data_IF_511543168463
#
_entry.id   IF_511543168463
#
_cell.length_a   1.000
_cell.length_b   1.000
_cell.length_c   1.000
_cell.angle_alpha   90.00
_cell.angle_beta   90.00
_cell.angle_gamma   90.00
#
_symmetry.space_group_name_H-M   'P 1'
#
loop_
_entity.id
_entity.type
_entity.pdbx_description
1 polymer ?
#
# COMPACT_ATOMS: atom_id res chain seq x y z
N UNK A 1 19.63 -2.36 -12.99
CA UNK A 1 18.20 -1.91 -13.02
C UNK A 1 17.62 -1.18 -11.59
N UNK A 2 17.28 0.20 -11.55
CA UNK A 2 16.99 0.92 -10.65
C UNK A 2 15.45 0.85 -10.23
N UNK A 3 15.04 1.31 -9.33
CA UNK A 3 13.48 1.09 -8.72
C UNK A 3 13.10 2.11 -9.50
N UNK A 4 13.34 2.98 -9.70
CA UNK A 4 12.66 4.08 -10.63
C UNK A 4 12.24 3.63 -12.59
N UNK A 5 13.19 2.52 -13.04
CA UNK A 5 13.04 2.22 -14.27
C UNK A 5 11.86 0.62 -13.91
N UNK A 6 11.63 0.12 -12.95
CA UNK A 6 10.89 -0.92 -12.89
C UNK A 6 9.60 0.02 -12.21
N UNK A 7 9.49 0.98 -11.75
CA UNK A 7 8.33 1.85 -12.07
C UNK A 7 7.60 2.40 -13.42
N UNK A 8 9.13 2.76 -13.67
CA UNK A 8 8.73 2.69 -15.54
C UNK A 8 7.75 2.38 -16.09
N UNK A 9 8.19 0.87 -15.96
CA UNK A 9 7.92 -0.20 -16.72
C UNK A 9 6.68 -0.80 -16.51
N UNK A 10 6.35 -0.97 -15.21
CA UNK A 10 5.03 -1.35 -14.39
C UNK A 10 4.11 -0.16 -15.07
N UNK A 11 4.14 1.18 -15.16
CA UNK A 11 3.27 2.27 -15.45
C UNK A 11 2.62 1.77 -16.94
N UNK A 12 3.25 1.34 -17.81
CA UNK A 12 2.95 0.99 -18.83
C UNK A 12 2.10 -0.23 -19.19
N UNK A 13 2.08 -0.97 -17.59
CA UNK A 13 0.74 -2.08 -17.77
C UNK A 13 0.21 -1.93 -16.61
N UNK A 14 0.07 -0.74 -16.14
CA UNK A 14 -0.82 -0.33 -14.75
C UNK A 14 -2.40 -0.89 -15.04
N UNK A 15 -3.04 -0.61 -16.22
CA UNK A 15 -4.36 -0.83 -16.84
C UNK A 15 -4.59 -2.41 -16.09
N UNK A 16 -3.88 -3.13 -16.75
CA UNK A 16 -4.03 -4.95 -17.00
C UNK A 16 -3.21 -5.01 -15.69
N UNK A 17 -2.97 -4.54 -14.20
CA UNK A 17 -2.40 -4.97 -13.29
C UNK A 17 -3.74 -4.11 -12.33
N UNK A 18 -4.42 -3.41 -12.69
CA UNK A 18 -5.60 -2.89 -12.07
C UNK A 18 -6.99 -3.61 -12.55
N UNK A 19 -6.80 -4.20 -13.47
CA UNK A 19 -7.58 -5.24 -13.88
C UNK A 19 -8.07 -6.76 -13.28
N UNK A 20 -6.33 -6.38 -12.92
CA UNK A 20 -5.79 -8.45 -12.43
C UNK A 20 -6.21 -8.38 -10.80
N UNK A 21 -5.71 -7.59 -10.12
CA UNK A 21 -5.54 -7.69 -8.81
C UNK A 21 -7.07 -6.76 -8.39
N UNK A 22 -7.52 -6.09 -9.12
CA UNK A 22 -9.48 -5.37 -8.43
C UNK A 22 -10.13 -6.62 -7.43
N UNK A 23 -10.87 -6.06 -6.24
CA UNK A 23 -10.96 -6.67 -5.51
C UNK A 23 -11.57 -7.77 -5.62
N UNK A 24 -13.02 -7.62 -6.81
CA UNK A 24 -14.11 -8.39 -7.04
C UNK A 24 -13.64 -9.70 -7.65
N UNK A 25 -12.08 -9.13 -8.09
CA UNK A 25 -11.36 -10.53 -9.00
C UNK A 25 -10.73 -11.65 -8.37
N UNK A 26 -10.70 -11.16 -6.79
CA UNK A 26 -9.43 -12.22 -5.73
C UNK A 26 -10.39 -12.52 -5.05
N UNK A 27 -9.79 -14.09 -4.55
CA UNK A 27 -10.70 -14.28 -2.86
C UNK A 27 -10.09 -13.68 -1.81
N UNK A 28 -10.99 -13.74 -0.91
CA UNK A 28 -10.88 -12.98 0.60
C UNK A 28 -9.18 -13.40 1.04
N UNK A 29 -8.47 -14.28 0.72
CA UNK A 29 -7.22 -14.51 1.26
C UNK A 29 -6.20 -13.12 0.33
N UNK A 30 -6.59 -13.25 -0.77
CA UNK A 30 -6.06 -12.26 -1.93
C UNK A 30 -6.49 -10.85 -1.41
N UNK A 31 -7.54 -10.61 -1.38
CA UNK A 31 -8.06 -8.92 -0.58
C UNK A 31 -7.46 -8.77 0.54
N UNK A 32 -7.24 -9.57 1.66
CA UNK A 32 -6.35 -9.79 2.79
C UNK A 32 -4.99 -9.00 2.08
N UNK A 33 -4.11 -9.91 1.62
CA UNK A 33 -3.07 -9.75 1.36
C UNK A 33 -2.67 -8.51 0.24
N UNK A 34 -3.80 -8.40 -0.26
CA UNK A 34 -4.17 -6.77 -1.04
C UNK A 34 -3.87 -5.71 -0.45
N UNK A 35 -4.93 -5.91 0.85
CA UNK A 35 -4.95 -4.55 2.22
C UNK A 35 -3.35 -4.41 2.11
N UNK A 36 -3.29 -5.43 2.88
CA UNK A 36 -1.29 -5.19 3.14
C UNK A 36 -0.88 -4.44 2.25
N UNK A 37 -0.42 -4.83 0.88
CA UNK A 37 0.11 -4.41 -0.16
C UNK A 37 0.00 -2.29 -0.02
N UNK A 38 -1.41 -2.26 -0.16
CA UNK A 38 -2.40 -1.04 0.33
C UNK A 38 -1.82 -0.06 0.83
N UNK A 39 -1.64 -0.92 2.20
CA UNK A 39 -1.50 -0.38 3.63
C UNK A 39 0.42 0.14 3.19
N UNK A 40 1.27 -0.27 2.93
CA UNK A 40 2.42 -0.57 2.81
C UNK A 40 2.94 1.14 1.39
N UNK A 41 1.78 0.81 0.69
CA UNK A 41 2.10 2.26 -0.43
C UNK A 41 1.13 3.37 0.15
N UNK A 42 0.24 2.92 0.91
CA UNK A 42 0.16 4.62 1.24
C UNK A 42 0.78 5.06 2.37
N UNK A 43 2.01 4.34 3.16
CA UNK A 43 2.72 4.49 4.29
C UNK A 43 4.23 5.22 3.44
N UNK A 44 4.53 4.33 2.66
CA UNK A 44 5.62 5.00 1.73
C UNK A 44 5.25 6.77 0.70
N UNK A 45 3.92 7.20 0.98
CA UNK A 45 3.73 8.08 0.19
C UNK A 45 3.26 8.95 0.90
N UNK A 46 2.92 8.51 2.47
CA UNK A 46 2.34 9.79 3.35
C UNK A 46 2.61 10.82 3.23
N UNK A 47 3.47 11.86 2.89
CA UNK A 47 3.78 12.72 2.50
C UNK A 47 3.14 13.74 1.10
N UNK A 48 2.91 12.53 -0.18
CA UNK A 48 2.51 12.72 -1.00
C UNK A 48 3.38 12.92 -2.42
N UNK A 49 5.07 13.06 -1.46
CA UNK A 49 6.13 12.99 -2.63
C UNK A 49 6.85 11.45 -2.60
N UNK A 50 7.12 11.01 -3.80
CA UNK A 50 7.57 10.03 -4.52
C UNK A 50 9.09 9.93 -3.73
N UNK A 51 9.53 9.52 -2.64
CA UNK A 51 11.15 9.06 -2.39
C UNK A 51 11.44 7.51 -2.52
N UNK A 52 12.51 7.54 -3.52
CA UNK A 52 12.68 6.59 -3.93
C UNK A 52 13.32 5.52 -2.87
N UNK A 53 14.42 6.04 -1.87
CA UNK A 53 14.51 5.46 -0.58
C UNK A 53 13.25 4.94 0.07
N UNK A 54 12.27 5.18 0.40
CA UNK A 54 11.18 4.91 1.01
C UNK A 54 10.11 4.36 0.55
N UNK A 55 10.21 4.53 -0.72
CA UNK A 55 9.47 2.58 -1.74
C UNK A 55 10.10 2.07 -1.75
N UNK A 56 12.06 1.69 -1.78
CA UNK A 56 12.49 0.61 -1.62
C UNK A 56 12.22 -0.11 -0.47
N UNK A 57 12.45 0.94 0.62
CA UNK A 57 12.32 -0.04 2.21
C UNK A 57 10.87 -0.20 2.69
N UNK A 58 9.88 0.29 1.96
CA UNK A 58 8.74 -0.28 1.97
C UNK A 58 8.56 -1.80 1.02
N UNK A 59 8.90 -1.53 -0.18
CA UNK A 59 9.05 -3.19 -1.09
C UNK A 59 9.60 -4.09 -0.43
N UNK A 60 11.42 -4.02 0.16
CA UNK A 60 11.74 -4.95 0.60
C UNK A 60 10.86 -5.60 2.15
N UNK A 61 10.12 -4.51 2.93
CA UNK A 61 9.63 -4.58 3.87
C UNK A 61 8.23 -5.58 3.70
N UNK A 62 7.92 -5.19 2.60
CA UNK A 62 6.70 -6.07 1.73
C UNK A 62 6.45 -7.68 1.60
N UNK A 63 8.42 -7.47 1.37
CA UNK A 63 8.12 -8.81 0.96
C UNK A 63 8.64 -9.94 1.86
N UNK A 64 9.02 -9.41 3.15
CA UNK A 64 9.42 -9.89 3.88
C UNK A 64 7.96 -10.77 5.25
N UNK A 65 6.87 -10.22 4.58
CA UNK A 65 5.65 -10.56 5.26
C UNK A 65 4.99 -12.06 4.58
N UNK A 66 5.09 -12.95 5.94
CA UNK A 66 4.23 -13.91 5.47
C UNK A 66 3.17 -14.23 4.75
N UNK A 67 2.29 -13.62 5.13
CA UNK A 67 0.94 -13.87 4.41
C UNK A 67 1.17 -13.15 2.74
N UNK A 68 1.90 -12.44 2.41
CA UNK A 68 2.34 -12.19 1.08
C UNK A 68 2.85 -13.05 0.04
N UNK A 69 3.60 -13.95 1.22
CA UNK A 69 4.15 -14.95 0.27
C UNK A 69 3.31 -16.02 0.09
N UNK A 70 2.53 -16.41 1.56
CA UNK A 70 1.08 -17.24 1.51
C UNK A 70 0.62 -17.08 0.40
N UNK A 71 -0.12 -15.99 0.19
CA UNK A 71 -1.31 -15.51 -0.21
C UNK A 71 -1.15 -15.27 -1.63
N UNK A 72 -0.16 -14.56 -1.94
CA UNK A 72 -0.26 -13.69 -3.01
C UNK A 72 1.13 -14.04 -4.18
N UNK A 73 2.10 -13.54 -2.97
CA UNK A 73 3.76 -13.87 -4.02
C UNK A 73 4.22 -12.80 -4.12
N UNK A 74 5.08 -13.21 -4.56
CA UNK A 74 6.30 -12.14 -4.77
C UNK A 74 6.11 -11.13 -5.59
N UNK A 75 6.02 -11.43 -6.69
CA UNK A 75 5.79 -11.30 -8.13
C UNK A 75 4.48 -9.85 -8.14
N UNK A 76 3.82 -10.81 -7.60
CA UNK A 76 2.18 -10.28 -7.47
C UNK A 76 2.24 -9.15 -6.76
N UNK A 77 2.48 -9.35 -5.89
CA UNK A 77 2.93 -8.45 -4.82
C UNK A 77 3.26 -6.79 -4.92
N UNK A 78 4.72 -7.18 -5.68
CA UNK A 78 5.90 -5.97 -6.32
C UNK A 78 4.52 -5.36 -7.44
N UNK A 79 4.07 -6.14 -8.35
CA UNK A 79 3.54 -5.63 -9.28
C UNK A 79 2.47 -4.61 -9.12
N UNK A 80 1.69 -5.02 -7.86
CA UNK A 80 0.23 -4.63 -7.48
C UNK A 80 1.14 -2.95 -6.64
N UNK A 81 2.00 -3.57 -5.76
CA UNK A 81 2.74 -2.51 -4.97
C UNK A 81 2.65 -0.89 -5.83
N UNK A 82 3.18 -1.32 -6.75
CA UNK A 82 4.22 -0.76 -7.89
C UNK A 82 3.10 0.36 -8.59
N UNK A 83 2.30 -0.56 -8.87
CA UNK A 83 0.92 0.09 -9.20
C UNK A 83 0.30 1.19 -8.51
N UNK A 84 0.18 0.86 -7.54
CA UNK A 84 -0.53 1.46 -6.20
C UNK A 84 0.44 2.81 -5.84
N UNK A 85 1.06 2.39 -6.11
CA UNK A 85 2.50 4.10 -5.85
C UNK A 85 2.42 4.94 -6.76
N UNK A 86 2.30 4.45 -8.48
CA UNK A 86 2.33 5.16 -9.48
C UNK A 86 0.98 5.67 -9.23
N UNK A 87 -0.36 5.89 -9.22
CA UNK A 87 -1.73 5.99 -8.99
C UNK A 87 -1.41 7.16 -7.92
N UNK A 88 -0.93 6.70 -6.74
CA UNK A 88 -0.52 7.85 -5.66
C UNK A 88 -0.07 8.79 -6.02
N UNK A 89 1.30 8.45 -7.07
CA UNK A 89 2.35 9.60 -7.51
C UNK A 89 1.50 10.44 -8.60
N UNK A 90 0.84 9.58 -9.29
CA UNK A 90 -0.16 10.51 -10.58
C UNK A 90 -0.88 11.70 -9.87
N UNK A 91 -1.84 11.21 -9.40
CA UNK A 91 -2.56 12.06 -8.16
C UNK A 91 -1.95 12.97 -7.42
N UNK A 92 -0.97 12.80 -7.31
CA UNK A 92 -0.25 13.83 -6.31
C UNK A 92 0.26 15.15 -6.98
N UNK A 93 0.50 14.63 -8.21
CA UNK A 93 0.94 15.69 -9.06
C UNK A 93 -0.43 16.56 -9.88
N UNK A 94 -1.28 15.92 -9.62
CA UNK A 94 -2.63 16.90 -10.10
C UNK A 94 -2.69 17.80 -9.00
N UNK A 95 -2.30 17.70 -7.39
CA UNK A 95 -2.80 18.59 -6.35
C UNK A 95 -3.25 17.77 -5.29
N UNK A 96 -3.05 18.36 -4.27
CA UNK A 96 -2.97 17.53 -2.85
C UNK A 96 -4.49 17.14 -2.45
N UNK A 97 -5.40 17.67 -3.16
CA UNK A 97 -7.26 17.70 -2.75
C UNK A 97 -7.37 16.27 -3.95
N UNK A 98 -6.75 15.93 -4.67
CA UNK A 98 -6.32 14.50 -5.64
C UNK A 98 -5.48 13.20 -4.82
N UNK A 99 -4.85 13.50 -4.46
CA UNK A 99 -4.14 12.93 -3.47
C UNK A 99 -4.67 12.35 -2.48
N UNK A 100 -5.44 13.15 -1.63
CA UNK A 100 -6.05 12.66 -0.84
C UNK A 100 -7.58 11.61 -1.19
N UNK A 101 -7.89 12.90 -1.95
CA UNK A 101 -9.32 12.06 -2.83
C UNK A 101 -8.72 10.30 -2.74
N UNK A 102 -7.48 10.31 -3.29
CA UNK A 102 -6.86 8.33 -3.74
C UNK A 102 -6.90 7.82 -1.72
N UNK A 103 -5.95 8.58 -1.62
CA UNK A 103 -5.78 7.88 -0.02
C UNK A 103 -7.16 7.52 0.69
N UNK A 104 -8.29 7.95 0.16
CA UNK A 104 -9.31 7.61 1.19
C UNK A 104 -10.14 6.77 0.26
N UNK A 105 -9.85 6.65 -0.50
CA UNK A 105 -10.97 5.35 -1.53
C UNK A 105 -10.00 4.09 -1.17
N UNK A 106 -8.73 3.92 -1.33
CA UNK A 106 -8.15 3.56 -0.86
C UNK A 106 -8.14 2.34 0.13
N UNK A 107 -8.20 3.38 1.74
CA UNK A 107 -8.42 3.13 2.60
C UNK A 107 -9.70 2.69 2.65
N UNK A 108 -10.90 2.93 2.00
CA UNK A 108 -12.26 2.78 2.28
C UNK A 108 -12.92 1.16 1.54
N UNK A 109 -11.52 0.89 0.55
CA UNK A 109 -11.13 -0.06 -0.33
C UNK A 109 -11.51 -1.57 0.62
N UNK A 110 -10.23 -1.32 1.55
CA UNK A 110 -9.85 -1.77 2.17
C UNK A 110 -11.12 -2.40 3.41
N UNK A 111 -11.52 -1.38 4.07
CA UNK A 111 -12.62 -1.44 4.57
C UNK A 111 -13.68 -2.38 4.66
N UNK A 112 -14.10 -2.14 3.19
CA UNK A 112 -15.30 -2.91 1.79
C UNK A 112 -14.65 -4.68 2.27
N UNK A 113 -13.67 -4.37 2.03
CA UNK A 113 -13.44 -5.76 1.20
C UNK A 113 -12.60 -6.65 2.12
N UNK A 114 -12.00 -6.22 3.37
CA UNK A 114 -11.26 -7.40 4.11
C UNK A 114 -12.02 -6.98 5.39
N UNK A 115 -13.52 -8.03 5.75
CA UNK A 115 -14.65 -7.44 6.80
C UNK A 115 -13.89 -8.26 8.07
N UNK A 116 -12.92 -9.55 7.60
CA UNK A 116 -12.31 -10.15 8.90
C UNK A 116 -11.89 -9.47 9.98
N UNK A 117 -12.16 -9.19 11.28
CA UNK A 117 -11.66 -7.98 12.61
C UNK A 117 -10.21 -8.44 12.67
N UNK A 118 -9.91 -10.16 12.73
CA UNK A 118 -8.64 -10.41 13.12
C UNK A 118 -7.60 -9.87 11.82
N UNK A 119 -8.19 -10.36 10.40
CA UNK A 119 -6.85 -9.60 9.54
C UNK A 119 -7.37 -8.10 9.40
N UNK A 120 -8.08 -7.16 10.12
CA UNK A 120 -7.80 -5.93 9.61
C UNK A 120 -6.67 -5.68 10.84
N UNK A 121 -6.95 -6.22 12.34
CA UNK A 121 -5.95 -6.26 13.07
C UNK A 121 -4.42 -6.69 12.95
N UNK A 122 -4.53 -7.32 11.87
CA UNK A 122 -3.26 -7.36 11.54
C UNK A 122 -2.74 -6.21 10.32
N UNK A 123 -3.54 -6.21 10.19
CA UNK A 123 -3.25 -5.26 8.06
C UNK A 123 -3.23 -4.05 9.55
N UNK A 124 -3.65 -3.18 10.60
CA UNK A 124 -3.09 -2.47 11.35
C UNK A 124 -1.57 -2.66 11.87
N UNK A 125 -1.55 -4.02 12.39
CA UNK A 125 -0.08 -4.35 13.01
C UNK A 125 0.76 -4.22 12.09
N UNK A 126 0.83 -4.98 10.99
CA UNK A 126 1.91 -4.66 9.92
C UNK A 126 2.03 -2.95 9.53
N UNK A 127 0.96 -2.24 9.36
CA UNK A 127 1.41 -0.70 8.71
C UNK A 127 1.99 0.06 10.41
N UNK A 128 1.97 -0.27 11.58
CA UNK A 128 2.66 0.33 12.72
C UNK A 128 4.07 -0.33 12.35
N UNK A 129 4.53 -1.64 12.44
CA UNK A 129 5.95 -2.41 12.01
C UNK A 129 6.28 -1.57 11.18
N UNK A 130 6.02 -1.31 9.97
CA UNK A 130 6.70 -0.61 8.63
C UNK A 130 6.76 0.69 8.72
N UNK A 131 6.01 1.34 9.62
CA UNK A 131 6.40 3.11 9.98
C UNK A 131 7.31 2.96 10.82
N UNK A 132 7.08 2.16 11.89
CA UNK A 132 8.75 1.99 12.32
C UNK A 132 9.96 1.99 11.73
N UNK A 133 9.96 0.93 11.03
CA UNK A 133 11.14 0.27 10.40
C UNK A 133 11.77 1.61 9.68
N UNK A 134 11.03 2.29 9.04
CA UNK A 134 11.31 3.57 8.03
C UNK A 134 12.04 4.46 8.74
N UNK A 135 11.69 4.87 10.63
CA UNK A 135 11.80 5.91 10.68
C UNK A 135 12.76 5.88 11.62
N UNK A 136 13.92 4.74 11.98
CA UNK A 136 14.21 4.13 12.82
C UNK A 136 13.62 3.66 14.31
N UNK A 137 12.53 3.94 14.40
CA UNK A 137 11.74 3.18 15.01
C UNK A 137 10.44 4.22 15.60
N UNK A 138 10.46 5.31 15.24
CA UNK A 138 9.47 6.56 15.01
C UNK A 138 9.02 6.96 13.64
N UNK A 139 7.80 6.71 13.64
CA UNK A 139 6.96 7.34 12.33
C UNK A 139 7.39 9.21 12.12
N UNK A 140 7.36 9.31 11.08
CA UNK A 140 7.00 10.75 10.89
C UNK A 140 5.55 11.16 10.43
N UNK A 141 5.74 12.30 10.65
CA UNK A 141 4.21 13.01 10.85
C UNK A 141 3.48 12.77 9.98
N UNK A 142 3.65 12.72 8.92
CA UNK A 142 2.59 11.96 7.86
C UNK A 142 2.59 10.86 7.92
N UNK A 143 3.46 10.12 8.34
CA UNK A 143 2.99 8.37 8.57
C UNK A 143 2.13 8.40 10.10
N UNK A 144 2.35 8.95 11.08
CA UNK A 144 1.47 9.17 11.88
C UNK A 144 -0.09 9.58 11.42
N UNK A 145 -0.41 10.96 11.26
CA UNK A 145 -1.37 10.92 10.15
C UNK A 145 -2.11 9.71 9.27
N UNK A 146 -1.23 9.01 8.74
CA UNK A 146 -1.76 8.30 8.03
C UNK A 146 -2.09 7.06 8.55
N UNK A 147 -1.44 6.64 10.05
CA UNK A 147 -1.64 5.66 10.65
C UNK A 147 -3.12 5.94 11.60
N UNK A 148 -3.08 6.76 12.03
CA UNK A 148 -4.44 7.56 12.80
C UNK A 148 -5.70 7.67 11.65
N UNK A 149 -5.78 7.88 10.90
CA UNK A 149 -6.99 7.71 9.69
C UNK A 149 -6.89 6.02 9.59
N UNK A 150 -6.14 5.29 9.14
CA UNK A 150 -6.20 3.89 8.91
C UNK A 150 -6.69 3.48 10.20
N UNK A 151 -6.11 2.83 11.47
CA UNK A 151 -6.66 2.68 12.59
C UNK A 151 -8.72 3.52 12.67
N UNK A 152 -9.09 5.03 12.47
CA UNK A 152 -10.29 5.03 12.63
C UNK A 152 -10.92 4.61 11.67
N UNK A 153 -10.57 3.92 10.54
CA UNK A 153 -11.28 3.58 9.40
C UNK A 153 -11.54 2.43 9.43
N UNK A 154 -10.29 1.38 9.27
CA UNK A 154 -10.65 -0.04 9.69
C UNK A 154 -10.65 -0.83 10.77
N UNK A 155 -9.20 0.00 11.39
CA UNK A 155 -9.57 -0.82 12.94
C UNK A 155 -10.79 -1.36 13.78
N UNK A 156 -10.09 -2.25 14.58
CA UNK A 156 -11.28 -2.71 15.71
C UNK A 156 -10.70 -2.31 17.12
#
# INVERSE_FOLDING_TARGET
>A
MGFKDFLKNVTAQADEARKKYAPKMLSPEKRYARGIVSVCALLAMADGELEESEVEAASQFLMGVNEIQQYFGESDALELFSQLVNDLQSESTKGRAFFKMQTNKMIAEIKETVTREDWRSNIMLIAREMAKSNHAGKPGAHEQAMLSQLETTIGV
#
